data_IF_334281486695
#
_entry.id   IF_334281486695
#
_cell.length_a   1.000
_cell.length_b   1.000
_cell.length_c   1.000
_cell.angle_alpha   90.00
_cell.angle_beta   90.00
_cell.angle_gamma   90.00
#
_symmetry.space_group_name_H-M   'P 1'
#
loop_
_entity.id
_entity.type
_entity.pdbx_description
1 polymer ?
#
# COMPACT_ATOMS: atom_id res chain seq x y z
N UNK A 1 1.01 20.71 19.15
CA UNK A 1 0.85 22.06 18.52
C UNK A 1 -0.19 22.76 17.95
N UNK A 2 -0.79 23.42 18.92
CA UNK A 2 -2.33 24.07 19.43
C UNK A 2 -2.51 25.34 18.28
N UNK A 3 -2.40 25.39 17.39
CA UNK A 3 -2.55 25.85 15.99
C UNK A 3 -4.12 25.50 15.76
N UNK A 4 -4.77 26.49 15.57
CA UNK A 4 -5.90 26.19 14.70
C UNK A 4 -5.58 26.45 13.62
N UNK A 5 -6.84 24.94 12.63
CA UNK A 5 -6.39 24.78 11.21
C UNK A 5 -7.16 25.79 10.36
N UNK A 6 -6.42 26.98 10.81
CA UNK A 6 -7.01 28.56 9.93
C UNK A 6 -5.71 28.11 9.10
N UNK A 7 -5.98 27.98 7.40
CA UNK A 7 -5.78 28.07 6.06
C UNK A 7 -5.31 26.29 6.05
N UNK A 8 -6.19 25.75 5.07
CA UNK A 8 -5.63 24.60 4.37
C UNK A 8 -4.54 25.14 2.87
N UNK A 9 -3.33 24.39 3.38
CA UNK A 9 -2.08 24.99 2.64
C UNK A 9 -2.60 24.67 0.98
N UNK A 10 -2.80 25.78 0.11
CA UNK A 10 -3.66 25.56 -1.27
C UNK A 10 -2.27 25.75 -2.36
N UNK A 11 -0.96 26.14 -2.18
CA UNK A 11 -0.06 26.03 -2.80
C UNK A 11 1.35 26.02 -2.12
N UNK A 12 2.45 25.51 -2.57
CA UNK A 12 3.75 25.60 -2.41
C UNK A 12 4.41 26.22 -3.72
N UNK A 13 5.49 27.41 -3.28
CA UNK A 13 5.84 27.84 -4.51
C UNK A 13 7.47 27.60 -4.09
N UNK A 14 8.44 27.41 -5.23
CA UNK A 14 9.63 27.02 -4.90
C UNK A 14 10.27 27.48 -6.12
N UNK A 15 11.85 28.70 -5.22
CA UNK A 15 12.44 29.15 -6.34
C UNK A 15 13.79 29.01 -6.72
N UNK A 16 14.32 28.89 -7.73
CA UNK A 16 15.51 28.33 -8.04
C UNK A 16 16.71 29.23 -6.87
N UNK A 17 17.95 29.00 -6.39
CA UNK A 17 19.38 29.11 -5.42
C UNK A 17 19.90 29.24 -6.29
N UNK A 18 20.23 30.89 -6.49
CA UNK A 18 21.19 31.39 -7.25
C UNK A 18 22.36 31.28 -7.04
N UNK A 19 23.12 31.18 -5.55
CA UNK A 19 23.99 30.30 -4.91
C UNK A 19 23.91 29.11 -4.74
N UNK A 20 23.30 28.39 -5.44
CA UNK A 20 23.21 26.89 -5.35
C UNK A 20 25.13 26.07 -5.82
N UNK A 21 25.44 25.56 -5.36
CA UNK A 21 26.50 25.03 -5.46
C UNK A 21 26.72 23.61 -6.87
N UNK A 22 25.54 23.30 -7.24
CA UNK A 22 25.56 22.19 -8.33
C UNK A 22 25.26 23.22 -9.63
N UNK A 23 24.58 22.38 -10.47
CA UNK A 23 23.59 22.68 -11.55
C UNK A 23 22.64 23.85 -11.82
N UNK A 24 22.66 25.06 -12.38
CA UNK A 24 22.03 25.78 -12.42
C UNK A 24 20.68 25.43 -13.08
N UNK A 25 19.24 25.10 -12.63
CA UNK A 25 18.06 24.75 -13.57
C UNK A 25 17.56 25.49 -14.26
N UNK A 26 17.20 24.63 -15.42
CA UNK A 26 16.74 25.60 -16.42
C UNK A 26 14.86 26.26 -15.74
N UNK A 27 14.92 25.16 -15.13
CA UNK A 27 13.15 26.27 -14.84
C UNK A 27 13.15 26.42 -12.93
N UNK A 28 13.19 28.26 -13.40
CA UNK A 28 13.44 28.88 -12.35
C UNK A 28 12.88 29.05 -11.06
N UNK A 29 11.38 28.51 -11.29
CA UNK A 29 10.10 28.58 -10.65
C UNK A 29 9.49 27.27 -10.55
N UNK A 30 8.88 26.42 -9.89
CA UNK A 30 7.57 25.61 -9.46
C UNK A 30 7.27 26.09 -8.40
N UNK A 31 5.36 25.97 -8.70
CA UNK A 31 4.23 25.86 -8.07
C UNK A 31 3.98 24.91 -7.56
N UNK A 32 3.42 24.43 -6.77
CA UNK A 32 2.83 23.00 -6.51
C UNK A 32 1.49 22.99 -5.77
N UNK A 33 0.55 22.99 -6.49
CA UNK A 33 -0.84 22.75 -6.05
C UNK A 33 -1.62 22.27 -5.69
N UNK A 34 -1.98 21.78 -4.31
CA UNK A 34 -2.98 20.77 -3.76
C UNK A 34 -4.16 20.68 -4.07
N UNK A 35 -4.71 19.15 -4.65
CA UNK A 35 -5.96 19.06 -5.18
C UNK A 35 -6.13 17.48 -5.29
N UNK A 36 -7.91 17.82 -5.10
CA UNK A 36 -7.86 16.41 -5.32
C UNK A 36 -7.64 16.00 -6.58
N UNK A 37 -8.22 14.56 -7.07
CA UNK A 37 -7.70 13.67 -8.15
C UNK A 37 -8.64 14.15 -9.67
N UNK A 38 -9.97 14.47 -8.76
CA UNK A 38 -10.93 15.05 -10.40
C UNK A 38 -10.22 16.21 -10.53
N UNK A 39 -10.17 16.97 -9.19
CA UNK A 39 -9.79 18.41 -9.37
C UNK A 39 -8.47 18.94 -10.74
N UNK A 40 -7.33 17.42 -10.30
CA UNK A 40 -5.48 17.74 -11.30
C UNK A 40 -6.84 17.34 -12.34
N UNK A 41 -7.26 16.51 -12.27
CA UNK A 41 -7.59 16.03 -14.12
C UNK A 41 -7.96 17.05 -14.43
N UNK A 42 -9.56 17.90 -14.03
CA UNK A 42 -9.94 19.19 -14.72
C UNK A 42 -8.75 20.41 -15.27
N UNK A 43 -7.94 20.46 -13.73
CA UNK A 43 -6.61 21.51 -14.39
C UNK A 43 -5.96 21.16 -15.65
N UNK A 44 -5.61 19.93 -15.53
CA UNK A 44 -4.83 19.07 -17.11
C UNK A 44 -5.78 19.30 -18.39
N UNK A 45 -6.96 19.48 -18.04
CA UNK A 45 -8.29 19.09 -19.00
C UNK A 45 -8.40 21.34 -19.91
N UNK A 46 -8.11 21.82 -19.01
CA UNK A 46 -7.89 23.28 -18.52
C UNK A 46 -6.51 23.86 -19.51
N UNK A 47 -5.74 23.39 -18.99
CA UNK A 47 -4.06 23.57 -19.62
C UNK A 47 -3.86 24.26 -18.37
N UNK A 48 -4.32 24.34 -17.63
CA UNK A 48 -3.71 25.13 -16.36
C UNK A 48 -2.76 24.72 -15.49
N UNK A 49 -2.26 23.40 -15.29
CA UNK A 49 -0.80 22.69 -14.60
C UNK A 49 0.12 22.34 -16.24
N UNK A 50 1.08 22.07 -15.85
CA UNK A 50 2.24 21.32 -16.83
C UNK A 50 2.38 19.91 -16.64
N UNK A 51 1.84 19.55 -14.77
CA UNK A 51 2.03 18.35 -14.50
C UNK A 51 1.10 18.29 -13.58
N UNK A 52 0.60 16.65 -13.72
CA UNK A 52 -0.64 16.77 -12.59
C UNK A 52 -0.11 14.88 -12.34
N UNK A 53 -0.15 14.64 -10.89
CA UNK A 53 -0.27 13.27 -10.75
C UNK A 53 -1.26 12.74 -11.05
N UNK A 54 -1.46 11.90 -11.41
CA UNK A 54 -3.33 11.29 -11.19
C UNK A 54 -3.25 10.14 -10.97
N UNK A 55 -4.55 9.05 -10.55
CA UNK A 55 -4.64 7.55 -10.15
C UNK A 55 -4.60 6.74 -11.62
N UNK A 56 -4.48 5.89 -11.11
CA UNK A 56 -4.30 4.88 -12.30
C UNK A 56 -5.52 4.47 -12.98
N UNK A 57 -6.62 4.47 -12.17
CA UNK A 57 -8.51 4.42 -12.32
C UNK A 57 -8.49 5.62 -13.66
N UNK A 58 -7.70 6.79 -13.67
CA UNK A 58 -8.39 8.27 -14.39
C UNK A 58 -7.18 8.09 -15.48
N UNK A 59 -6.04 7.56 -15.68
CA UNK A 59 -5.12 7.59 -16.30
C UNK A 59 -5.25 7.58 -17.85
N UNK A 60 -6.25 6.34 -18.18
CA UNK A 60 -6.61 6.35 -19.56
C UNK A 60 -7.05 7.50 -19.96
N UNK A 61 -7.89 8.46 -19.53
CA UNK A 61 -8.44 9.87 -20.37
C UNK A 61 -7.04 9.99 -21.00
N UNK A 62 -7.63 10.23 -22.14
CA UNK A 62 -6.84 10.91 -23.52
C UNK A 62 -6.88 12.64 -23.30
N UNK A 63 -5.65 13.08 -23.13
CA UNK A 63 -5.89 14.93 -23.00
C UNK A 63 -4.86 15.59 -23.88
N UNK A 64 -5.43 16.38 -25.11
CA UNK A 64 -4.90 16.78 -25.96
C UNK A 64 -3.73 17.71 -25.35
N UNK A 65 -2.00 17.46 -26.03
CA UNK A 65 -1.15 18.88 -25.34
C UNK A 65 -0.68 17.88 -24.10
N UNK A 66 -0.84 16.74 -23.64
CA UNK A 66 -0.45 15.73 -22.61
C UNK A 66 -0.32 14.26 -22.99
N UNK A 67 1.02 14.05 -22.16
CA UNK A 67 1.55 12.78 -22.35
C UNK A 67 1.31 11.84 -21.39
N UNK A 68 0.66 11.00 -20.66
CA UNK A 68 1.02 10.16 -19.54
C UNK A 68 2.34 9.53 -19.54
N UNK A 69 2.75 10.04 -18.23
CA UNK A 69 4.03 8.89 -18.06
C UNK A 69 3.42 8.02 -16.78
N UNK A 70 4.44 6.85 -16.81
CA UNK A 70 4.42 6.07 -15.72
C UNK A 70 5.28 5.99 -15.02
N UNK A 71 5.90 6.01 -13.85
CA UNK A 71 7.13 5.99 -13.26
C UNK A 71 6.88 4.74 -12.28
N UNK A 72 8.39 3.78 -12.44
CA UNK A 72 8.18 2.58 -11.81
C UNK A 72 8.59 3.05 -9.87
N UNK A 73 7.76 2.49 -8.92
CA UNK A 73 7.42 2.49 -7.60
C UNK A 73 7.81 1.36 -6.76
N UNK A 74 8.12 1.41 -5.62
CA UNK A 74 7.65 0.20 -4.43
C UNK A 74 6.47 0.92 -3.64
N UNK A 75 5.94 1.49 -4.12
CA UNK A 75 4.89 1.89 -3.30
C UNK A 75 3.55 0.70 -3.58
N UNK A 76 3.16 -0.22 -2.86
CA UNK A 76 2.23 -1.07 -2.93
C UNK A 76 0.77 -0.93 -1.97
N UNK A 77 0.06 -1.86 -2.78
CA UNK A 77 -1.32 -2.02 -1.33
C UNK A 77 -1.80 -3.55 -1.09
N UNK A 78 -1.83 -3.46 -0.24
CA UNK A 78 -2.55 -4.58 1.08
C UNK A 78 -3.45 -4.58 2.12
N UNK A 79 -4.33 -5.39 2.71
CA UNK A 79 -5.14 -5.88 3.45
C UNK A 79 -3.91 -6.19 4.67
N UNK A 80 -4.16 -5.18 5.82
CA UNK A 80 -3.73 -5.47 7.26
C UNK A 80 -4.88 -6.39 8.14
N UNK A 81 -4.44 -7.08 8.97
CA UNK A 81 -5.48 -8.08 8.93
C UNK A 81 -5.43 -8.19 10.88
N UNK A 82 -6.32 -7.83 11.73
CA UNK A 82 -5.84 -7.89 13.01
C UNK A 82 -5.67 -9.26 13.17
N UNK A 83 -4.37 -9.65 14.04
CA UNK A 83 -4.68 -11.10 13.88
C UNK A 83 -5.03 -11.91 15.80
N UNK A 84 -5.01 -10.92 16.56
CA UNK A 84 -6.01 -11.08 17.96
C UNK A 84 -7.31 -11.16 17.67
N UNK A 85 -8.43 -12.09 18.69
CA UNK A 85 -9.35 -12.06 19.11
C UNK A 85 -9.68 -11.02 19.32
N UNK A 86 -11.45 -10.88 19.36
CA UNK A 86 -11.86 -9.38 19.89
C UNK A 86 -11.96 -10.40 21.19
N UNK A 87 -11.81 -10.01 22.00
CA UNK A 87 -12.33 -10.31 23.89
C UNK A 87 -12.35 -8.76 24.30
N UNK A 88 -12.61 -7.82 23.77
CA UNK A 88 -13.44 -6.76 24.92
C UNK A 88 -11.98 -5.81 25.08
N UNK A 89 -10.52 -6.06 24.40
CA UNK A 89 -9.53 -5.23 25.24
C UNK A 89 -9.46 -3.94 23.68
N UNK A 90 -8.67 -2.83 24.91
CA UNK A 90 -8.07 -1.60 24.10
C UNK A 90 -7.15 -1.09 24.14
N UNK A 91 -6.94 -0.34 23.02
CA UNK A 91 -5.09 0.08 22.98
C UNK A 91 -5.15 1.21 24.44
N UNK A 92 -4.07 1.43 24.63
CA UNK A 92 -3.84 2.47 24.99
C UNK A 92 -5.15 3.93 25.09
N UNK A 93 -5.01 4.19 24.00
CA UNK A 93 -6.27 5.37 23.66
C UNK A 93 -7.32 5.12 23.86
N UNK A 94 -7.80 3.68 23.82
CA UNK A 94 -8.94 3.42 24.08
C UNK A 94 -9.94 2.81 23.32
N UNK A 95 -9.13 2.48 21.87
CA UNK A 95 -9.35 1.91 20.58
C UNK A 95 -9.75 0.38 20.83
N UNK A 96 -10.79 0.02 20.23
CA UNK A 96 -11.15 -1.57 20.06
C UNK A 96 -10.00 -2.49 19.55
N UNK A 97 -9.53 -3.50 20.23
CA UNK A 97 -8.17 -4.41 19.64
C UNK A 97 -9.33 -5.77 19.54
N UNK A 98 -9.12 -6.40 18.15
CA UNK A 98 -8.97 -8.15 17.46
C UNK A 98 -10.31 -7.92 16.81
N UNK A 99 -10.44 -9.16 16.14
CA UNK A 99 -11.17 -9.50 15.15
C UNK A 99 -11.45 -10.85 14.93
N UNK A 100 -12.65 -11.18 15.07
CA UNK A 100 -13.10 -13.04 15.67
C UNK A 100 -12.89 -13.60 14.17
N UNK A 101 -12.43 -13.50 12.63
CA UNK A 101 -12.53 -13.93 11.62
C UNK A 101 -11.49 -13.58 11.13
N UNK A 102 -10.79 -12.26 11.44
CA UNK A 102 -9.04 -12.22 10.64
C UNK A 102 -8.30 -12.72 11.74
N UNK A 103 -8.32 -12.96 13.16
CA UNK A 103 -7.56 -13.42 13.63
C UNK A 103 -7.16 -15.08 13.36
N UNK A 104 -7.88 -15.59 12.60
CA UNK A 104 -7.96 -16.87 12.37
C UNK A 104 -6.79 -17.35 11.24
N UNK A 105 -5.84 -17.64 11.06
CA UNK A 105 -4.69 -17.67 9.77
C UNK A 105 -4.97 -18.48 9.16
N UNK A 106 -5.85 -19.78 9.07
CA UNK A 106 -6.32 -20.04 7.70
C UNK A 106 -7.22 -19.06 6.63
N UNK A 107 -8.21 -18.25 7.95
CA UNK A 107 -8.95 -17.35 6.99
C UNK A 107 -7.76 -16.62 6.06
N UNK A 108 -6.69 -15.86 7.03
CA UNK A 108 -6.00 -15.15 6.24
C UNK A 108 -5.08 -15.73 5.08
N UNK A 109 -4.49 -16.91 5.19
CA UNK A 109 -3.98 -17.62 4.34
C UNK A 109 -4.66 -18.01 3.23
N UNK A 110 -5.76 -18.44 3.30
CA UNK A 110 -6.98 -18.28 1.91
C UNK A 110 -7.13 -17.14 1.31
N UNK A 111 -7.22 -16.27 2.13
CA UNK A 111 -7.15 -14.83 1.31
C UNK A 111 -6.31 -14.54 0.38
N UNK A 112 -5.13 -15.22 1.09
CA UNK A 112 -3.79 -14.88 0.26
C UNK A 112 -3.35 -15.62 -1.08
N UNK A 113 -4.07 -16.92 -1.01
CA UNK A 113 -4.10 -17.72 -2.45
C UNK A 113 -4.89 -17.41 -3.26
N UNK A 114 -6.37 -17.54 -2.46
CA UNK A 114 -7.37 -17.03 -3.23
C UNK A 114 -7.56 -15.76 -4.43
N UNK A 115 -6.71 -14.68 -4.01
CA UNK A 115 -7.06 -13.41 -4.66
C UNK A 115 -5.72 -13.73 -5.68
N UNK A 116 -5.98 -13.65 -6.88
CA UNK A 116 -5.13 -13.27 -8.52
C UNK A 116 -5.04 -11.91 -8.24
N UNK A 117 -3.44 -11.68 -8.23
CA UNK A 117 -2.98 -10.56 -8.19
C UNK A 117 -2.81 -9.86 -9.17
N UNK A 118 -2.61 -10.52 -10.19
CA UNK A 118 -2.49 -10.30 -11.69
C UNK A 118 -3.91 -9.45 -12.49
N UNK A 119 -5.09 -10.58 -12.05
CA UNK A 119 -6.42 -9.75 -12.20
C UNK A 119 -6.51 -8.62 -11.25
N UNK A 120 -6.54 -8.48 -10.49
CA UNK A 120 -7.14 -7.16 -9.19
C UNK A 120 -5.98 -6.05 -9.98
N UNK A 121 -4.71 -5.97 -10.41
CA UNK A 121 -3.86 -5.46 -11.27
C UNK A 121 -4.71 -4.72 -12.72
N UNK A 122 -4.65 -5.54 -13.08
CA UNK A 122 -5.38 -5.32 -14.56
C UNK A 122 -6.61 -4.49 -14.32
N UNK A 123 -7.45 -5.13 -13.78
CA UNK A 123 -9.19 -4.53 -12.92
C UNK A 123 -8.99 -3.12 -12.43
N UNK A 124 -8.19 -3.07 -11.38
CA UNK A 124 -8.51 -2.01 -10.46
C UNK A 124 -7.05 -0.79 -11.43
N UNK A 125 -6.17 -1.10 -12.15
CA UNK A 125 -5.02 -0.38 -12.59
C UNK A 125 -4.67 0.07 -13.77
N UNK A 126 -5.38 -0.68 -14.63
CA UNK A 126 -5.55 -0.12 -15.95
C UNK A 126 -4.02 -0.09 -16.63
N UNK A 127 -3.70 -1.67 -16.32
CA UNK A 127 -1.96 -1.85 -16.48
C UNK A 127 -0.84 -0.79 -15.80
N UNK A 128 -1.49 0.17 -15.12
CA UNK A 128 -0.39 0.88 -14.21
C UNK A 128 -0.11 -0.15 -12.88
N UNK A 129 0.31 -1.45 -13.07
CA UNK A 129 0.88 -2.16 -11.82
C UNK A 129 0.98 -3.24 -11.93
N UNK A 130 1.40 -4.20 -10.56
CA UNK A 130 1.96 -5.20 -10.77
C UNK A 130 1.13 -6.44 -9.64
N UNK A 131 1.84 -7.64 -9.54
CA UNK A 131 1.69 -8.24 -8.41
C UNK A 131 2.57 -7.81 -7.20
N UNK A 132 1.80 -8.04 -6.20
CA UNK A 132 2.69 -7.82 -4.69
C UNK A 132 2.73 -8.95 -3.87
N UNK A 133 3.86 -9.75 -3.72
CA UNK A 133 3.80 -9.87 -2.41
C UNK A 133 4.69 -10.09 -1.32
N UNK A 134 5.42 -8.56 -1.25
CA UNK A 134 5.71 -8.33 0.20
C UNK A 134 6.03 -6.95 -0.16
N UNK A 135 5.95 -5.77 1.12
CA UNK A 135 6.23 -4.71 1.14
C UNK A 135 7.91 -4.11 0.75
N UNK A 136 8.75 -5.75 0.41
CA UNK A 136 9.90 -5.52 -0.32
C UNK A 136 10.13 -5.95 -1.51
N UNK A 137 9.11 -6.15 -2.29
CA UNK A 137 8.88 -6.17 -3.77
C UNK A 137 9.72 -5.57 -4.01
N UNK A 138 10.60 -6.01 -5.62
CA UNK A 138 11.67 -5.42 -5.83
C UNK A 138 13.01 -4.26 -5.62
N UNK A 139 13.16 -5.33 -3.94
CA UNK A 139 14.44 -4.67 -3.11
C UNK A 139 15.52 -5.78 -3.02
N UNK A 140 16.80 -5.66 -2.98
CA UNK A 140 17.75 -6.39 -2.65
C UNK A 140 17.44 -7.34 -1.01
N UNK A 141 16.61 -7.07 -0.40
CA UNK A 141 16.50 -7.11 0.55
C UNK A 141 15.18 -8.30 1.13
N UNK A 142 14.60 -8.01 -0.17
CA UNK A 142 13.05 -8.93 -0.60
C UNK A 142 13.69 -10.36 -0.56
N UNK A 143 12.69 -11.08 0.30
CA UNK A 143 12.80 -12.61 0.08
C UNK A 143 12.34 -13.08 -1.40
N UNK A 144 12.52 -13.71 -2.25
CA UNK A 144 12.00 -14.25 -3.49
C UNK A 144 10.91 -15.38 -3.20
N UNK A 145 10.50 -16.01 -2.19
CA UNK A 145 10.39 -17.75 -1.77
C UNK A 145 9.19 -16.89 -1.07
N UNK A 146 8.84 -15.53 -0.85
CA UNK A 146 7.40 -15.22 -0.27
C UNK A 146 6.78 -14.89 -1.51
N UNK A 147 6.40 -14.99 -2.62
CA UNK A 147 6.00 -15.43 -3.80
C UNK A 147 4.90 -16.61 -3.59
N UNK A 148 3.72 -16.12 -3.88
CA UNK A 148 2.80 -17.54 -3.67
C UNK A 148 2.12 -17.21 -5.67
N UNK A 149 1.44 -18.45 -6.01
CA UNK A 149 0.81 -18.28 -6.76
C UNK A 149 -0.66 -18.75 -6.39
N UNK A 150 -1.75 -18.13 -7.18
CA UNK A 150 -3.22 -18.43 -6.43
C UNK A 150 -3.68 -19.54 -6.65
N UNK A 151 -4.49 -20.28 -6.29
CA UNK A 151 -4.75 -21.64 -5.79
C UNK A 151 -6.16 -21.30 -5.08
N UNK A 152 -7.33 -21.40 -5.62
CA UNK A 152 -8.59 -21.48 -5.14
C UNK A 152 -8.85 -22.28 -4.25
N UNK A 153 -8.52 -23.34 -4.91
CA UNK A 153 -8.83 -24.71 -4.04
C UNK A 153 -7.99 -25.12 -3.31
N UNK A 154 -6.88 -24.69 -2.91
CA UNK A 154 -6.17 -24.87 -2.02
C UNK A 154 -6.80 -23.75 -0.76
N UNK A 155 -7.02 -22.65 -1.01
CA UNK A 155 -7.69 -21.48 -0.44
C UNK A 155 -8.70 -22.17 0.57
N UNK A 156 -9.81 -22.52 -0.86
CA UNK A 156 -10.87 -23.70 -0.21
C UNK A 156 -10.53 -24.80 0.95
N UNK A 157 -9.49 -25.50 0.95
CA UNK A 157 -8.98 -26.77 1.20
C UNK A 157 -8.53 -26.08 2.90
N UNK A 158 -8.18 -24.59 2.62
CA UNK A 158 -7.29 -24.02 4.57
C UNK A 158 -8.51 -24.02 5.23
N UNK A 159 -9.53 -23.24 4.39
CA UNK A 159 -10.75 -22.96 5.14
C UNK A 159 -11.76 -24.54 5.79
N UNK A 160 -11.75 -25.21 5.22
CA UNK A 160 -12.07 -26.40 5.54
C UNK A 160 -11.51 -27.02 6.20
N UNK A 161 -10.46 -27.32 6.69
CA UNK A 161 -9.13 -27.77 7.10
C UNK A 161 -9.27 -26.91 8.42
N UNK A 162 -9.41 -26.18 8.51
CA UNK A 162 -9.46 -25.20 9.88
C UNK A 162 -11.33 -24.80 10.55
N UNK A 163 -12.15 -25.52 9.81
CA UNK A 163 -13.52 -25.76 10.60
C UNK A 163 -14.50 -25.03 9.94
N UNK A 164 -14.35 -24.64 8.52
CA UNK A 164 -14.90 -23.59 8.25
C UNK A 164 -15.94 -24.06 6.78
N UNK A 165 -17.43 -24.08 7.05
CA UNK A 165 -18.25 -24.55 6.04
C UNK A 165 -19.28 -23.74 5.70
N UNK A 166 -19.59 -23.55 4.85
CA UNK A 166 -21.04 -22.90 4.05
C UNK A 166 -22.43 -23.95 4.62
N UNK A 167 -22.56 -23.79 6.24
CA UNK A 167 -23.37 -24.61 6.63
C UNK A 167 -25.00 -24.36 6.19
N UNK A 168 -25.59 -22.82 6.15
CA UNK A 168 -27.06 -22.60 5.75
C UNK A 168 -26.93 -22.52 4.39
N UNK A 169 -26.53 -22.45 3.14
CA UNK A 169 -26.46 -22.62 2.26
C UNK A 169 -26.68 -20.98 1.43
N UNK A 170 -25.86 -19.84 2.52
CA UNK A 170 -26.10 -18.61 1.98
C UNK A 170 -25.21 -18.25 1.15
N UNK A 171 -24.06 -19.07 0.78
CA UNK A 171 -22.88 -18.65 0.06
C UNK A 171 -21.44 -18.11 0.68
N UNK A 172 -21.67 -17.79 2.29
CA UNK A 172 -20.73 -17.53 3.21
C UNK A 172 -20.36 -18.60 4.14
N UNK A 173 -18.67 -18.95 4.16
CA UNK A 173 -18.46 -19.83 5.04
C UNK A 173 -18.71 -19.40 6.71
N UNK A 174 -18.99 -20.56 7.50
CA UNK A 174 -18.83 -19.67 9.17
C UNK A 174 -18.43 -21.49 10.07
N UNK A 175 -17.74 -21.00 11.29
CA UNK A 175 -17.06 -22.01 12.03
C UNK A 175 -17.89 -21.42 13.56
N UNK A 176 -18.64 -22.39 14.07
CA UNK A 176 -18.97 -22.42 15.31
C UNK A 176 -20.00 -21.02 15.31
N UNK A 177 -20.58 -21.26 14.65
CA UNK A 177 -21.62 -19.61 14.25
C UNK A 177 -21.66 -18.33 13.76
N UNK A 178 -20.32 -18.07 13.80
CA UNK A 178 -19.76 -17.23 13.09
C UNK A 178 -19.41 -17.00 11.79
N UNK A 179 -19.95 -16.36 10.65
CA UNK A 179 -19.75 -16.15 9.47
C UNK A 179 -18.41 -15.05 9.39
N UNK A 180 -17.71 -15.81 7.69
CA UNK A 180 -16.86 -15.21 7.65
C UNK A 180 -16.81 -13.76 6.95
N UNK A 181 -17.26 -13.08 7.96
CA UNK A 181 -17.58 -11.55 7.36
C UNK A 181 -16.77 -10.71 8.14
N UNK A 182 -16.12 -9.36 7.69
CA UNK A 182 -15.45 -8.83 8.48
C UNK A 182 -15.61 -7.29 7.77
N UNK A 183 -15.59 -6.11 7.71
CA UNK A 183 -14.86 -5.10 7.41
C UNK A 183 -13.77 -4.41 6.55
N UNK A 184 -13.32 -4.09 5.63
CA UNK A 184 -12.47 -3.29 5.14
C UNK A 184 -12.44 -1.27 4.62
N UNK A 185 -11.57 -1.10 5.97
CA UNK A 185 -11.38 0.26 5.63
C UNK A 185 -10.40 0.96 4.64
N UNK A 186 -11.15 2.05 3.73
CA UNK A 186 -10.12 2.76 2.80
C UNK A 186 -9.99 4.02 3.46
N UNK A 187 -8.88 4.88 2.89
CA UNK A 187 -9.34 6.53 3.03
C UNK A 187 -10.07 6.91 1.92
N UNK A 188 -11.49 7.58 2.10
CA UNK A 188 -12.30 7.89 1.31
C UNK A 188 -11.17 8.90 0.12
N UNK A 189 -12.11 8.95 -0.77
CA UNK A 189 -11.16 9.78 -2.07
C UNK A 189 -10.13 9.67 -2.99
N UNK A 190 -9.37 8.18 -2.72
CA UNK A 190 -8.68 7.38 -2.93
C UNK A 190 -8.82 6.17 -3.87
N UNK A 191 -9.18 6.72 -5.37
CA UNK A 191 -10.15 5.97 -6.06
C UNK A 191 -9.10 4.61 -6.20
N UNK A 192 -8.08 4.09 -6.23
CA UNK A 192 -6.81 3.00 -6.25
C UNK A 192 -7.21 2.64 -5.29
N UNK A 193 -7.37 2.52 -3.84
CA UNK A 193 -7.90 1.94 -2.75
C UNK A 193 -8.97 0.97 -3.34
N UNK A 194 -10.00 2.23 -3.65
CA UNK A 194 -11.28 1.41 -3.59
C UNK A 194 -11.36 0.28 -4.83
N UNK A 195 -11.31 0.82 -5.63
CA UNK A 195 -10.77 -0.42 -6.96
C UNK A 195 -10.31 -1.70 -6.49
N UNK A 196 -9.31 -1.28 -6.44
CA UNK A 196 -8.71 -2.49 -5.37
C UNK A 196 -8.99 -3.71 -4.35
N UNK A 197 -9.54 -2.78 -3.18
CA UNK A 197 -10.63 -3.31 -2.40
C UNK A 197 -11.82 -4.14 -2.99
N UNK A 198 -12.45 -3.28 -3.65
CA UNK A 198 -13.31 -3.66 -4.48
C UNK A 198 -13.43 -5.18 -5.00
N UNK A 199 -12.40 -4.75 -6.13
CA UNK A 199 -11.60 -6.38 -6.87
C UNK A 199 -11.19 -7.35 -6.34
N UNK A 200 -10.72 -7.20 -5.24
CA UNK A 200 -10.77 -7.77 -4.02
C UNK A 200 -11.36 -8.80 -3.14
N UNK A 201 -12.30 -7.99 -2.80
CA UNK A 201 -14.05 -8.55 -1.95
C UNK A 201 -14.33 -9.40 -2.76
N UNK A 202 -14.39 -9.21 -4.49
CA UNK A 202 -15.32 -10.16 -5.43
C UNK A 202 -14.67 -11.42 -5.29
N UNK A 203 -13.41 -11.57 -5.35
CA UNK A 203 -12.61 -12.45 -5.73
C UNK A 203 -12.84 -13.03 -4.46
N UNK A 204 -12.60 -12.85 -2.85
CA UNK A 204 -12.98 -13.52 -1.57
C UNK A 204 -14.19 -13.95 -1.59
N UNK A 205 -14.95 -13.71 -2.18
CA UNK A 205 -16.55 -14.28 -2.02
C UNK A 205 -16.54 -15.66 -2.67
N UNK A 206 -15.65 -16.06 -3.75
CA UNK A 206 -15.84 -17.04 -4.56
C UNK A 206 -15.57 -18.35 -3.74
N UNK A 207 -15.08 -17.59 -2.71
CA UNK A 207 -14.26 -18.50 -1.12
C UNK A 207 -15.47 -18.64 -0.04
N UNK A 208 -15.91 -17.91 -0.14
CA UNK A 208 -17.13 -17.85 0.77
C UNK A 208 -16.66 -17.14 1.76
N UNK A 209 -15.67 -15.87 1.61
CA UNK A 209 -15.82 -14.66 2.78
C UNK A 209 -15.97 -13.60 2.23
N UNK A 210 -16.55 -12.93 2.90
CA UNK A 210 -17.47 -11.73 2.70
C UNK A 210 -16.98 -10.11 3.73
N UNK A 211 -16.04 -9.45 2.49
CA UNK A 211 -15.70 -8.07 2.68
C UNK A 211 -16.15 -7.64 2.46
N UNK A 212 -16.80 -6.30 3.81
CA UNK A 212 -17.48 -4.72 3.43
C UNK A 212 -16.48 -4.39 3.37
N UNK A 213 -16.45 -3.44 2.23
CA UNK A 213 -15.43 -2.24 1.94
C UNK A 213 -16.11 -1.28 2.50
N UNK A 214 -15.60 -0.45 2.67
CA UNK A 214 -15.94 1.29 3.57
C UNK A 214 -14.73 1.88 3.26
N UNK A 215 -15.38 3.15 2.54
CA UNK A 215 -14.42 4.35 2.53
C UNK A 215 -14.71 5.61 3.93
N UNK A 216 -13.87 5.57 4.23
CA UNK A 216 -14.03 6.51 5.23
C UNK A 216 -12.36 7.47 5.34
N UNK A 217 -12.81 8.64 6.48
CA UNK A 217 -11.48 9.49 7.18
C UNK A 217 -10.26 8.96 7.37
N UNK A 218 -8.94 9.08 7.18
CA UNK A 218 -8.07 8.65 8.05
C UNK A 218 -7.60 8.78 9.64
N UNK A 219 -8.32 9.61 9.73
CA UNK A 219 -9.02 10.13 11.55
C UNK A 219 -10.05 9.23 11.97
N UNK A 220 -10.73 8.62 10.58
CA UNK A 220 -11.73 7.37 11.67
C UNK A 220 -10.86 5.83 11.48
N UNK A 221 -10.07 5.87 10.14
CA UNK A 221 -9.47 4.80 9.90
C UNK A 221 -8.73 4.61 11.35
N UNK A 222 -7.77 5.21 11.71
CA UNK A 222 -7.25 5.76 12.90
C UNK A 222 -7.28 5.00 14.48
N UNK A 223 -8.48 5.15 14.29
CA UNK A 223 -9.32 4.79 15.68
C UNK A 223 -10.31 3.26 15.74
N UNK A 224 -9.59 2.44 14.44
CA UNK A 224 -11.12 1.53 13.80
C UNK A 224 -10.00 0.58 13.60
N UNK A 225 -8.88 0.80 13.07
CA UNK A 225 -7.70 -0.08 12.33
C UNK A 225 -7.33 -1.05 13.11
N UNK A 226 -7.37 -1.35 14.49
CA UNK A 226 -6.58 -2.44 15.24
C UNK A 226 -8.02 -3.37 15.62
N UNK A 227 -9.22 -3.44 14.56
CA UNK A 227 -10.45 -4.05 14.87
C UNK A 227 -10.79 -4.66 13.64
N UNK A 228 -10.39 -4.10 12.64
CA UNK A 228 -11.04 -3.63 11.19
C UNK A 228 -9.82 -4.44 10.14
N UNK A 229 -9.93 -4.81 9.29
CA UNK A 229 -8.87 -5.18 8.37
C UNK A 229 -8.70 -3.28 7.63
N UNK A 230 -7.63 -3.09 7.09
CA UNK A 230 -7.75 -1.73 6.34
C UNK A 230 -6.74 -1.93 5.03
N UNK A 231 -7.22 -1.81 3.89
CA UNK A 231 -6.62 -1.44 2.47
C UNK A 231 -5.41 -0.07 2.75
N UNK A 232 -4.09 -0.87 2.97
CA UNK A 232 -2.98 0.14 3.45
C UNK A 232 -1.95 -0.18 2.52
N UNK A 233 -1.22 0.74 2.00
CA UNK A 233 0.36 0.62 1.76
C UNK A 233 1.20 1.35 1.92
N UNK A 234 2.49 0.90 1.68
CA UNK A 234 3.83 1.79 2.20
C UNK A 234 4.16 0.85 1.42
N UNK A 235 6.33 1.12 1.58
CA UNK A 235 6.80 0.70 0.20
C UNK A 235 8.46 1.89 0.37
N UNK A 236 9.33 1.71 1.32
CA UNK A 236 10.60 2.36 1.20
C UNK A 236 11.82 2.00 0.41
N UNK A 237 12.63 2.90 0.28
CA UNK A 237 13.79 2.69 -0.66
C UNK A 237 14.72 1.75 0.63
N UNK A 238 14.04 1.53 2.16
CA UNK A 238 15.50 1.31 3.02
C UNK A 238 14.48 -0.33 3.53
N UNK A 239 15.12 -0.90 4.29
CA UNK A 239 14.34 -2.35 4.95
C UNK A 239 13.63 -1.66 6.32
N UNK A 240 14.46 -0.47 6.92
CA UNK A 240 13.43 -0.25 8.56
C UNK A 240 12.24 -0.57 8.40
N UNK A 241 11.40 0.23 7.08
CA UNK A 241 10.34 0.02 7.27
C UNK A 241 9.78 -1.38 7.44
N UNK A 242 10.17 -2.28 7.07
CA UNK A 242 10.04 -3.51 7.70
C UNK A 242 10.11 -3.74 9.19
N UNK A 243 10.72 -3.74 9.55
CA UNK A 243 11.06 -3.40 11.35
C UNK A 243 9.94 -2.48 11.78
N UNK A 244 9.28 -1.09 11.16
CA UNK A 244 8.58 -0.67 11.59
C UNK A 244 6.92 -1.96 11.82
N UNK A 245 6.92 -1.77 10.81
CA UNK A 245 5.89 -2.92 10.41
C UNK A 245 5.42 -4.29 11.05
N UNK A 246 6.54 -4.56 11.45
CA UNK A 246 6.50 -6.34 12.30
C UNK A 246 7.04 -6.48 13.39
N UNK A 247 7.97 -5.59 13.62
CA UNK A 247 8.36 -5.41 15.22
C UNK A 247 7.76 -5.44 16.40
N UNK A 248 7.52 -6.05 17.12
CA UNK A 248 6.35 -6.02 18.63
C UNK A 248 6.06 -5.11 19.43
N UNK A 249 7.44 -4.29 19.29
CA UNK A 249 7.22 -2.99 19.83
C UNK A 249 6.61 -1.90 19.30
N UNK A 250 6.09 -2.15 17.92
CA UNK A 250 5.13 -1.49 17.03
C UNK A 250 3.94 -1.43 16.94
N UNK A 251 3.80 -2.94 17.72
CA UNK A 251 2.22 -4.03 18.12
C UNK A 251 1.43 -2.75 18.50
N UNK A 252 0.08 -2.30 17.87
CA UNK A 252 -0.79 -1.74 18.36
C UNK A 252 -0.74 -0.53 18.77
N UNK A 253 0.02 0.33 18.07
CA UNK A 253 0.74 1.72 18.19
C UNK A 253 -0.41 2.71 17.30
N UNK A 254 -0.63 3.64 17.82
CA UNK A 254 -1.26 4.99 17.13
C UNK A 254 -0.44 5.40 16.10
N UNK A 255 0.42 5.11 14.98
CA UNK A 255 0.71 5.67 14.08
C UNK A 255 1.18 4.65 12.64
N UNK A 256 -0.17 3.81 12.48
CA UNK A 256 -0.12 2.75 11.63
C UNK A 256 1.21 1.67 11.07
N UNK A 257 1.68 1.68 11.87
CA UNK A 257 2.90 0.55 11.30
C UNK A 257 2.24 -1.06 11.47
N UNK A 258 1.83 -1.06 12.52
CA UNK A 258 1.39 -2.62 13.23
C UNK A 258 0.01 -2.48 14.12
N UNK A 259 -0.96 -1.88 12.71
CA UNK A 259 -1.96 -1.58 13.71
C UNK A 259 -2.80 -3.58 13.45
N UNK A 260 -2.32 -4.35 12.81
CA UNK A 260 -2.72 -5.47 13.18
C UNK A 260 -2.47 -6.66 14.42
N UNK A 261 -1.76 -5.92 15.36
CA UNK A 261 -1.24 -6.82 16.60
C UNK A 261 0.10 -7.52 16.28
N UNK A 262 0.33 -7.94 14.87
CA UNK A 262 1.42 -9.26 15.01
C UNK A 262 2.89 -8.90 16.11
N UNK A 263 2.81 -9.78 16.82
CA UNK A 263 4.06 -10.06 17.55
C UNK A 263 4.46 -11.59 17.51
N UNK A 264 5.57 -11.78 17.03
CA UNK A 264 6.64 -12.74 17.16
C UNK A 264 7.99 -12.53 17.64
N UNK A 265 8.67 -13.24 18.67
CA UNK A 265 9.77 -13.01 19.29
C UNK A 265 10.91 -13.80 18.17
N UNK A 266 10.79 -14.74 17.34
CA UNK A 266 11.13 -15.28 16.00
C UNK A 266 11.70 -14.11 15.13
N UNK A 267 10.65 -13.20 14.38
CA UNK A 267 10.46 -12.44 13.75
C UNK A 267 11.66 -11.26 13.98
N UNK A 268 11.10 -10.57 15.35
CA UNK A 268 12.16 -9.58 16.44
C UNK A 268 13.04 -10.16 16.11
N UNK A 269 13.76 -11.50 16.22
CA UNK A 269 15.07 -11.83 16.63
C UNK A 269 15.75 -11.25 14.81
N UNK A 270 15.30 -11.54 14.17
CA UNK A 270 15.86 -11.47 12.68
C UNK A 270 15.90 -9.99 12.20
N UNK A 271 14.93 -9.17 12.95
CA UNK A 271 14.50 -7.67 12.35
C UNK A 271 15.69 -7.05 13.32
N UNK A 272 16.02 -7.31 14.39
CA UNK A 272 16.94 -6.80 15.64
C UNK A 272 18.56 -7.35 14.70
N UNK A 273 18.82 -8.49 14.40
CA UNK A 273 20.13 -8.97 13.89
C UNK A 273 20.19 -8.38 12.60
N UNK A 274 19.18 -8.03 11.58
CA UNK A 274 19.26 -7.25 10.50
C UNK A 274 19.79 -5.74 10.97
N UNK A 275 19.46 -5.42 12.11
CA UNK A 275 19.66 -3.96 12.39
C UNK A 275 21.22 -3.75 13.07
N UNK A 276 21.39 -5.13 13.92
CA UNK A 276 23.06 -4.87 14.06
C UNK A 276 24.10 -5.52 13.18
N UNK A 277 23.77 -5.69 11.81
CA UNK A 277 24.40 -6.23 11.30
C UNK A 277 25.69 -5.39 10.44
N UNK A 278 26.91 -5.94 10.70
CA UNK A 278 27.79 -4.77 10.49
C UNK A 278 28.59 -4.86 9.16
N UNK A 279 27.84 -5.75 8.13
CA UNK A 279 27.84 -5.68 6.71
C UNK A 279 26.43 -5.70 6.42
N UNK A 280 26.32 -5.60 4.74
CA UNK A 280 25.07 -5.46 4.27
C UNK A 280 24.39 -7.04 3.91
N UNK A 281 25.18 -8.03 3.47
CA UNK A 281 24.98 -9.02 2.98
C UNK A 281 24.14 -9.86 4.23
N UNK A 282 25.11 -9.55 5.64
CA UNK A 282 24.35 -10.17 7.00
C UNK A 282 22.81 -9.66 7.23
N UNK A 283 22.35 -8.61 6.63
CA UNK A 283 22.09 -7.47 7.20
C UNK A 283 20.84 -8.55 6.31
N UNK A 284 20.64 -8.23 4.92
CA UNK A 284 19.47 -8.30 4.24
C UNK A 284 19.36 -9.86 4.39
N UNK A 285 20.31 -11.30 4.77
CA UNK A 285 19.97 -12.54 4.76
C UNK A 285 18.76 -12.50 5.87
N UNK A 286 19.16 -11.26 7.10
CA UNK A 286 18.25 -11.51 8.06
C UNK A 286 17.00 -10.93 7.75
N UNK A 287 17.13 -9.81 7.24
CA UNK A 287 15.63 -9.18 6.44
C UNK A 287 15.04 -10.35 6.02
N UNK A 288 15.53 -10.89 4.73
CA UNK A 288 14.52 -12.47 3.97
C UNK A 288 14.28 -13.49 5.09
N UNK A 289 15.18 -13.56 6.00
CA UNK A 289 14.13 -14.77 7.29
C UNK A 289 13.27 -13.81 8.15
N UNK A 290 13.71 -12.43 8.32
CA UNK A 290 11.82 -12.18 8.69
C UNK A 290 10.69 -12.64 8.14
N UNK A 291 10.81 -12.15 6.77
CA UNK A 291 9.98 -12.58 5.78
C UNK A 291 9.56 -14.01 6.07
N UNK A 292 10.85 -14.93 5.84
CA UNK A 292 10.33 -16.04 5.81
C UNK A 292 11.37 -17.13 6.15
N UNK A 293 11.63 -18.10 6.80
CA UNK A 293 12.78 -18.70 7.28
C UNK A 293 12.46 -20.49 6.68
N UNK A 294 11.67 -20.70 6.03
CA UNK A 294 11.28 -21.93 5.61
C UNK A 294 9.87 -22.53 6.33
N UNK A 295 9.43 -21.88 8.15
CA UNK A 295 9.01 -22.19 8.85
C UNK A 295 7.93 -21.59 9.28
N UNK A 296 8.24 -20.01 9.09
CA UNK A 296 7.65 -18.83 9.48
C UNK A 296 7.70 -17.83 9.26
N UNK A 297 7.64 -16.70 9.38
CA UNK A 297 7.66 -15.54 9.22
C UNK A 297 6.36 -14.08 8.83
N UNK A 298 6.74 -13.39 8.45
CA UNK A 298 5.70 -12.01 8.30
C UNK A 298 5.28 -12.37 6.89
N UNK A 299 5.62 -13.10 6.18
CA UNK A 299 5.09 -13.43 5.05
C UNK A 299 3.68 -14.44 4.66
N UNK A 300 2.88 -14.26 3.43
CA UNK A 300 1.90 -14.72 3.40
C UNK A 300 1.86 -16.31 3.28
N UNK A 301 2.55 -16.92 3.37
CA UNK A 301 3.14 -18.84 3.44
C UNK A 301 3.13 -18.98 5.11
N UNK A 302 3.61 -17.48 6.27
CA UNK A 302 3.62 -17.85 7.09
C UNK A 302 2.38 -17.09 8.28
N UNK A 303 2.88 -16.79 9.04
CA UNK A 303 1.66 -15.76 10.12
C UNK A 303 0.89 -14.74 9.09
N UNK A 304 1.24 -14.17 8.03
CA UNK A 304 0.37 -13.47 7.09
C UNK A 304 -0.29 -12.73 7.92
N UNK A 305 0.10 -11.46 8.44
CA UNK A 305 -0.21 -9.97 9.15
C UNK A 305 -0.90 -9.32 8.22
N UNK A 306 -0.11 -9.34 6.97
CA UNK A 306 -1.28 -8.80 5.89
C UNK A 306 -0.95 -9.67 4.80
N UNK A 307 -1.66 -9.23 3.66
CA UNK A 307 -2.25 -9.91 2.19
C UNK A 307 -1.78 -8.74 1.50
N UNK A 308 -0.43 -8.61 1.03
CA UNK A 308 0.16 -7.50 -0.30
C UNK A 308 -0.80 -8.12 -1.29
N UNK A 309 -1.07 -7.25 -2.57
CA UNK A 309 -1.86 -7.13 -3.54
C UNK A 309 -1.34 -6.71 -4.67
N UNK A 310 -0.51 -5.78 -4.73
CA UNK A 310 -0.59 -4.87 -6.07
C UNK A 310 0.68 -3.78 -5.83
N UNK A 311 1.53 -3.87 -6.47
CA UNK A 311 2.54 -2.47 -6.46
C UNK A 311 1.92 -1.93 -7.56
N UNK A 312 2.20 -0.25 -7.49
CA UNK A 312 1.07 0.50 -8.15
C UNK A 312 2.58 1.55 -9.13
N UNK A 313 2.46 1.65 -9.78
CA UNK A 313 2.89 2.88 -10.53
C UNK A 313 2.72 4.16 -10.54
N UNK A 314 3.87 5.47 -10.35
CA UNK A 314 3.17 7.09 -10.07
C UNK A 314 3.11 7.40 -11.44
N UNK A 315 1.71 7.92 -11.65
CA UNK A 315 1.16 8.06 -12.97
C UNK A 315 0.88 9.66 -13.11
N UNK A 316 1.71 10.30 -14.15
CA UNK A 316 1.63 11.43 -14.31
C UNK A 316 0.90 11.79 -15.65
N UNK A 317 0.20 13.04 -15.61
CA UNK A 317 0.20 14.09 -16.85
C UNK A 317 1.39 14.98 -17.24
N UNK A 318 1.87 14.75 -18.35
CA UNK A 318 2.90 15.82 -18.23
C UNK A 318 2.64 16.56 -20.00
N UNK A 319 2.50 17.86 -19.50
CA UNK A 319 2.59 18.50 -20.79
C UNK A 319 3.71 18.67 -21.84
N UNK A 320 3.33 18.37 -23.45
CA UNK A 320 3.90 18.08 -24.28
C UNK A 320 5.12 19.26 -24.45
N UNK A 321 6.24 19.01 -24.64
CA UNK A 321 7.82 19.88 -24.42
C UNK A 321 8.16 20.01 -23.23
N UNK A 322 7.59 19.37 -22.10
CA UNK A 322 8.68 19.39 -21.08
C UNK A 322 9.10 18.21 -20.63
N UNK A 323 10.40 18.39 -20.40
CA UNK A 323 10.95 16.87 -20.16
C UNK A 323 11.76 17.07 -18.64
N UNK A 324 11.20 15.70 -18.11
CA UNK A 324 11.27 15.96 -16.49
C UNK A 324 12.43 14.70 -16.65
N UNK A 325 13.10 14.53 -17.70
CA UNK A 325 14.24 13.99 -16.86
C UNK A 325 14.09 12.49 -17.01
N UNK A 326 15.18 11.06 -16.55
CA UNK A 326 15.19 10.00 -16.25
C UNK A 326 14.64 10.14 -14.84
N UNK A 327 13.45 9.65 -14.57
CA UNK A 327 13.11 9.72 -12.81
C UNK A 327 13.55 8.16 -12.40
N UNK A 328 13.63 8.25 -11.08
CA UNK A 328 14.72 7.49 -9.78
C UNK A 328 13.38 6.29 -9.77
N UNK A 329 13.59 5.02 -8.95
CA UNK A 329 12.61 3.99 -8.10
C UNK A 329 11.95 5.17 -6.93
N UNK A 330 10.23 5.46 -7.22
CA UNK A 330 9.68 5.92 -6.26
C UNK A 330 9.47 5.40 -5.00
N UNK A 331 9.33 6.06 -4.14
CA UNK A 331 9.21 5.27 -2.71
C UNK A 331 7.79 5.42 -2.44
N UNK A 332 6.68 5.02 -2.09
CA UNK A 332 5.32 5.50 -1.05
C UNK A 332 5.91 6.62 -0.19
N UNK A 333 4.30 7.75 -1.10
CA UNK A 333 4.04 9.04 -1.34
C UNK A 333 3.59 9.48 -2.48
N UNK A 334 2.85 10.31 -2.64
CA UNK A 334 2.31 11.16 -3.46
C UNK A 334 3.64 11.49 -4.70
N UNK A 335 3.53 12.76 -4.89
CA UNK A 335 4.24 13.76 -6.25
C UNK A 335 5.18 13.93 -6.11
N UNK A 336 5.96 13.71 -4.41
CA UNK A 336 7.26 14.70 -3.76
C UNK A 336 8.69 14.17 -4.88
N UNK A 337 8.60 12.72 -4.86
CA UNK A 337 9.03 11.50 -5.38
C UNK A 337 10.23 12.71 -6.83
N UNK A 338 8.75 12.49 -7.24
CA UNK A 338 8.85 13.25 -8.98
C UNK A 338 10.15 14.90 -8.92
N UNK A 339 10.29 15.30 -7.84
CA UNK A 339 10.92 16.85 -7.60
C UNK A 339 11.79 16.65 -7.54
N UNK A 340 12.62 15.16 -7.10
CA UNK A 340 14.43 14.71 -7.26
C UNK A 340 15.53 15.11 -7.95
N UNK A 341 14.76 15.13 -9.18
CA UNK A 341 16.10 15.50 -10.07
C UNK A 341 15.42 16.99 -10.96
N UNK A 342 14.56 17.99 -10.17
CA UNK A 342 14.27 19.06 -10.98
C UNK A 342 14.80 19.87 -11.64
N UNK A 343 16.59 19.83 -10.75
CA UNK A 343 17.50 20.93 -11.52
C UNK A 343 17.64 20.17 -13.10
N UNK A 344 16.95 19.36 -13.34
CA UNK A 344 17.20 18.62 -14.82
C UNK A 344 16.75 18.93 -15.64
N UNK A 345 14.96 19.03 -15.33
CA UNK A 345 14.05 19.10 -16.04
C UNK A 345 14.50 20.33 -17.23
N UNK A 346 13.67 20.53 -18.59
CA UNK A 346 13.58 20.87 -19.17
C UNK A 346 12.68 21.12 -19.96
N UNK A 347 12.14 22.93 -20.64
CA UNK A 347 11.48 22.86 -22.44
C UNK A 347 12.49 22.69 -23.19
N UNK A 348 11.91 21.50 -24.17
CA UNK A 348 11.99 21.57 -25.81
C UNK A 348 11.81 22.81 -26.35
N UNK A 349 12.90 23.27 -27.11
CA UNK A 349 12.92 24.90 -27.91
C UNK A 349 11.72 25.18 -29.02
N UNK A 350 10.50 23.85 -28.98
CA UNK A 350 10.71 23.63 -30.20
C UNK A 350 8.31 24.14 -30.22
N UNK A 351 8.55 25.06 -28.77
CA UNK A 351 6.91 25.14 -28.33
C UNK A 351 7.18 26.38 -27.58
N UNK A 352 8.03 27.47 -27.94
CA UNK A 352 7.65 28.50 -27.39
C UNK A 352 7.04 29.58 -28.99
#
# INVERSE_FOLDING_TARGET
>A
DDRPPTNKQEQLILEANDDYYGKTPAIRKVTIVFQDEDAALAAVRAGQVDIALTAATLATTQVPGYTVKAVTSVDNRGLTLPVEPDTGKTTESGQPIGNNVTCNLEIRQAMAYAIDRQQVAAAALNGFGSPCYSENDGMPWNNPEVALETDVEYAKKLLADGGWADTDGDGIVEKDGLKAEFTCLYGSGDSVRQAVAMATAEQLRSIGIQMHVEGTSWDDISKRMFSNAVLMGWGAANPYESYCLYHSSYALRDDYYNPEGYVSSVTDGYLEAAMEALDTETAYQNWKLAQWDGATGTSMKGQCPWVWIVNVQHVYYVRDGLDIGPQQLHPHGASMPLLKNLRDWTWNSSNS
#
